data_IF_534083965512
#
_entry.id   IF_534083965512
#
_cell.length_a   1.000
_cell.length_b   1.000
_cell.length_c   1.000
_cell.angle_alpha   90.00
_cell.angle_beta   90.00
_cell.angle_gamma   90.00
#
_symmetry.space_group_name_H-M   'P 1'
#
loop_
_entity.id
_entity.type
_entity.pdbx_description
1 polymer ?
#
# COMPACT_ATOMS: atom_id res chain seq x y z
N UNK A 1 2.21 18.08 -30.18
CA UNK A 1 2.19 16.82 -30.71
C UNK A 1 1.14 15.97 -29.67
N UNK A 2 -0.21 15.97 -30.56
CA UNK A 2 -1.23 15.21 -29.89
C UNK A 2 -0.88 13.65 -28.94
N UNK A 3 -0.70 13.64 -28.03
CA UNK A 3 0.14 12.20 -27.61
C UNK A 3 -1.74 11.40 -27.92
N UNK A 4 -1.66 10.77 -28.56
CA UNK A 4 -3.01 9.55 -29.10
C UNK A 4 -3.29 9.26 -27.88
N UNK A 5 -4.66 9.20 -27.68
CA UNK A 5 -5.86 8.22 -26.59
C UNK A 5 -5.05 6.74 -26.03
N UNK A 6 -4.45 6.23 -27.02
CA UNK A 6 -3.77 4.66 -26.76
C UNK A 6 -2.33 5.08 -26.01
N UNK A 7 -1.40 5.78 -26.51
CA UNK A 7 0.01 5.80 -25.54
C UNK A 7 -0.78 6.25 -24.02
N UNK A 8 -1.62 7.42 -23.46
CA UNK A 8 -1.78 7.70 -22.89
C UNK A 8 -2.76 6.54 -21.82
N UNK A 9 -3.05 5.70 -22.38
CA UNK A 9 -3.68 4.41 -21.62
C UNK A 9 -2.74 3.25 -21.62
N UNK A 10 -1.52 3.14 -22.41
CA UNK A 10 -0.67 2.87 -22.09
C UNK A 10 0.23 3.18 -20.86
N UNK A 11 0.54 4.33 -20.79
CA UNK A 11 1.09 5.05 -19.33
C UNK A 11 0.57 4.82 -17.95
N UNK A 12 -0.58 5.11 -17.81
CA UNK A 12 -1.71 4.61 -17.07
C UNK A 12 -1.35 3.42 -16.68
N UNK A 13 -1.77 1.82 -17.57
CA UNK A 13 -1.65 0.65 -17.20
C UNK A 13 -0.35 0.59 -16.82
N UNK A 14 0.59 1.40 -17.49
CA UNK A 14 2.30 0.60 -16.90
C UNK A 14 2.55 1.13 -15.48
N UNK A 15 2.08 2.56 -15.57
CA UNK A 15 2.24 2.51 -13.95
C UNK A 15 1.35 2.19 -12.52
N UNK A 16 -0.02 1.52 -13.30
CA UNK A 16 -0.69 0.60 -12.42
C UNK A 16 -0.09 -0.67 -12.14
N UNK A 17 0.38 -1.05 -13.34
CA UNK A 17 1.76 -2.50 -13.14
C UNK A 17 2.67 -2.52 -12.20
N UNK A 18 3.43 -1.00 -12.67
CA UNK A 18 4.31 -1.41 -11.85
C UNK A 18 4.56 -0.58 -10.44
N UNK A 19 3.03 -0.22 -9.98
CA UNK A 19 2.55 0.34 -8.69
C UNK A 19 1.12 -0.09 -8.15
N UNK A 20 1.29 -1.44 -7.95
CA UNK A 20 -0.34 -1.96 -7.91
C UNK A 20 -0.55 -1.03 -6.56
N UNK A 21 -2.19 -1.22 -6.22
CA UNK A 21 -2.20 0.19 -4.92
C UNK A 21 -2.36 0.47 -5.31
N UNK A 22 -1.71 1.43 -6.07
CA UNK A 22 -2.12 3.11 -6.74
C UNK A 22 -3.15 3.91 -6.74
N UNK A 23 -3.41 5.01 -5.82
CA UNK A 23 -4.48 5.97 -5.86
C UNK A 23 -4.33 7.10 -7.55
N UNK A 24 -5.74 7.35 -7.46
CA UNK A 24 -5.72 8.75 -8.70
C UNK A 24 -5.07 9.45 -8.77
N UNK A 25 -4.88 10.01 -7.49
CA UNK A 25 -4.04 11.29 -7.34
C UNK A 25 -2.49 10.94 -7.58
N UNK A 26 -2.09 9.83 -7.44
CA UNK A 26 -0.83 9.81 -7.59
C UNK A 26 -0.64 8.74 -9.24
N UNK A 27 -1.24 8.40 -9.42
CA UNK A 27 -1.87 8.48 -11.38
C UNK A 27 -1.68 9.72 -11.72
N UNK A 28 -2.19 10.37 -11.51
CA UNK A 28 -2.87 12.05 -12.31
C UNK A 28 -1.01 12.85 -12.39
N UNK A 29 -0.49 12.68 -10.86
CA UNK A 29 0.93 13.12 -11.03
C UNK A 29 2.13 12.06 -12.02
N UNK A 30 2.17 11.02 -11.83
CA UNK A 30 3.34 9.89 -12.40
C UNK A 30 2.88 10.17 -13.76
N UNK A 31 1.70 10.05 -14.60
CA UNK A 31 1.19 10.34 -15.82
C UNK A 31 1.46 12.11 -16.56
N UNK A 32 0.94 12.85 -15.79
CA UNK A 32 1.08 14.21 -16.02
C UNK A 32 -0.42 14.68 -16.85
N UNK A 33 -1.69 14.15 -15.75
CA UNK A 33 -2.81 14.28 -16.18
C UNK A 33 -3.91 14.87 -14.90
N UNK A 34 -4.99 15.90 -15.54
CA UNK A 34 -5.50 16.07 -14.56
C UNK A 34 -6.48 14.65 -14.05
N UNK A 35 -7.02 15.07 -12.49
CA UNK A 35 -7.61 13.75 -12.10
C UNK A 35 -9.11 13.17 -12.79
N UNK A 36 -9.85 14.19 -13.73
CA UNK A 36 -10.83 13.89 -14.68
C UNK A 36 -10.54 13.47 -16.35
N UNK A 37 -9.16 13.87 -16.69
CA UNK A 37 -9.02 12.35 -17.62
C UNK A 37 -8.21 11.36 -17.24
N UNK A 38 -7.30 10.78 -16.30
CA UNK A 38 -6.91 9.62 -15.44
C UNK A 38 -8.59 9.01 -15.17
N UNK A 39 -9.37 9.77 -14.34
CA UNK A 39 -10.83 8.74 -14.27
C UNK A 39 -11.01 8.32 -15.32
N UNK A 40 -11.40 9.16 -16.05
CA UNK A 40 -11.58 8.68 -18.09
C UNK A 40 -11.11 7.61 -18.76
N UNK A 41 -9.94 7.60 -18.55
CA UNK A 41 -8.96 6.51 -19.09
C UNK A 41 -8.97 5.06 -18.16
N UNK A 42 -8.91 4.99 -16.63
CA UNK A 42 -9.19 4.20 -15.78
C UNK A 42 -10.87 3.37 -16.05
N UNK A 43 -11.62 3.97 -16.14
CA UNK A 43 -12.82 3.65 -16.25
C UNK A 43 -13.07 3.15 -18.08
N UNK A 44 -12.34 3.10 -19.11
CA UNK A 44 -11.64 2.58 -20.27
C UNK A 44 -11.28 1.41 -19.71
N UNK A 45 -9.79 1.48 -19.07
CA UNK A 45 -8.86 0.24 -18.69
C UNK A 45 -9.75 -1.33 -17.83
N UNK A 46 -10.94 -0.14 -16.58
CA UNK A 46 -12.23 -1.50 -16.37
C UNK A 46 -12.79 -1.49 -17.32
N UNK A 47 -13.21 -1.41 -18.14
CA UNK A 47 -14.12 -1.48 -19.17
C UNK A 47 -13.50 -3.19 -20.16
N UNK A 48 -12.19 -2.27 -20.18
CA UNK A 48 -11.28 -3.78 -21.59
C UNK A 48 -10.76 -4.83 -20.07
N UNK A 49 -11.42 -4.88 -18.75
CA UNK A 49 -10.88 -5.86 -17.82
C UNK A 49 -8.98 -5.85 -17.45
N UNK A 50 -8.79 -4.63 -18.06
CA UNK A 50 -6.83 -4.46 -17.71
C UNK A 50 -6.72 -4.03 -16.29
N UNK A 51 -7.69 -3.21 -16.03
CA UNK A 51 -7.34 -2.26 -14.16
C UNK A 51 -8.78 -2.64 -13.32
N UNK A 52 -8.39 -3.20 -12.07
CA UNK A 52 -9.49 -3.21 -11.13
C UNK A 52 -9.17 -2.31 -10.26
N UNK A 53 -10.43 -1.72 -9.97
CA UNK A 53 -10.18 -0.60 -9.13
C UNK A 53 -11.36 -0.55 -7.93
N UNK A 54 -10.55 -1.11 -7.07
CA UNK A 54 -11.29 -1.39 -5.28
C UNK A 54 -11.21 -0.52 -4.47
N UNK A 55 -12.27 -0.40 -3.84
CA UNK A 55 -12.43 0.83 -2.78
C UNK A 55 -11.65 0.71 -1.44
N UNK A 56 -10.92 1.32 -1.16
CA UNK A 56 -9.83 1.54 1.00
C UNK A 56 -10.61 1.80 1.75
N UNK A 57 -11.94 1.69 1.82
CA UNK A 57 -12.77 3.56 2.52
C UNK A 57 -13.48 4.25 1.82
N UNK A 58 -12.07 5.54 2.30
CA UNK A 58 -12.40 6.88 1.20
C UNK A 58 -11.75 6.94 -0.46
N UNK A 59 -10.96 6.07 -0.69
CA UNK A 59 -9.86 6.14 -1.70
C UNK A 59 -10.53 4.81 -2.50
N UNK A 60 -10.32 4.83 -4.07
CA UNK A 60 -10.20 3.86 -4.92
C UNK A 60 -8.70 3.64 -5.35
N UNK A 61 -8.56 2.33 -5.03
CA UNK A 61 -7.21 2.00 -5.54
C UNK A 61 -7.08 1.33 -6.76
N UNK A 62 -5.93 1.43 -7.75
CA UNK A 62 -6.49 0.30 -8.78
C UNK A 62 -4.98 -0.63 -8.86
N UNK A 63 -5.33 -1.86 -9.47
CA UNK A 63 -4.45 -3.23 -9.27
C UNK A 63 -4.73 -3.11 -10.93
N UNK A 64 -3.37 -3.95 -11.29
CA UNK A 64 -4.01 -5.05 -12.86
C UNK A 64 -4.35 -6.01 -12.53
N UNK A 65 -5.52 -6.25 -13.37
CA UNK A 65 -6.65 -7.23 -13.53
C UNK A 65 -5.78 -8.99 -12.98
N UNK A 66 -4.54 -9.43 -13.51
CA UNK A 66 -4.35 -10.66 -13.33
C UNK A 66 -3.88 -10.68 -12.33
N UNK A 67 -3.57 -9.49 -11.20
CA UNK A 67 -3.14 -9.79 -9.67
C UNK A 67 -4.20 -10.05 -8.70
N UNK A 68 -5.73 -9.78 -9.22
CA UNK A 68 -6.86 -9.51 -8.72
C UNK A 68 -7.83 -11.15 -9.39
N UNK A 69 -7.50 -11.14 -10.21
CA UNK A 69 -9.01 -11.97 -11.27
C UNK A 69 -8.47 -13.23 -11.31
N UNK A 70 -7.10 -13.52 -11.31
CA UNK A 70 -6.96 -14.76 -11.65
C UNK A 70 -6.78 -15.97 -11.07
N UNK A 71 -7.25 -17.13 -11.03
CA UNK A 71 -7.54 -18.34 -9.82
C UNK A 71 -6.07 -19.01 -9.17
N UNK A 72 -4.98 -18.42 -9.76
CA UNK A 72 -3.23 -19.44 -9.06
C UNK A 72 -2.50 -18.85 -8.47
N UNK A 73 -1.67 -19.17 -7.76
CA UNK A 73 -0.55 -18.96 -6.58
C UNK A 73 -0.22 -17.47 -6.51
N UNK A 74 -0.80 -16.53 -7.80
CA UNK A 74 0.11 -15.26 -7.58
C UNK A 74 -1.20 -14.11 -7.31
N UNK A 75 -2.24 -14.92 -7.17
CA UNK A 75 -3.56 -13.50 -6.56
C UNK A 75 -3.71 -13.13 -5.13
N UNK A 76 -3.36 -11.86 -5.34
CA UNK A 76 -3.27 -11.10 -4.27
C UNK A 76 -4.74 -11.29 -3.83
N UNK A 77 -4.91 -11.40 -2.25
CA UNK A 77 -6.48 -11.38 -1.64
C UNK A 77 -6.84 -10.41 -1.34
N UNK A 78 -7.95 -9.98 -0.44
CA UNK A 78 -8.14 -9.21 0.33
C UNK A 78 -6.95 -8.75 1.68
N UNK A 79 -6.58 -9.11 1.81
CA UNK A 79 -5.40 -8.59 2.93
C UNK A 79 -4.06 -8.36 1.96
N UNK A 80 -3.48 -9.16 1.46
CA UNK A 80 -2.40 -8.73 0.01
C UNK A 80 -2.59 -6.87 -0.66
N UNK A 81 -4.38 -7.06 -0.67
CA UNK A 81 -4.75 -5.77 -1.48
C UNK A 81 -4.53 -4.54 -0.54
N UNK A 82 -5.47 -5.09 1.11
CA UNK A 82 -5.41 -4.00 1.49
C UNK A 82 -4.03 -3.42 2.39
N UNK A 83 -2.94 -4.40 2.34
CA UNK A 83 -1.23 -4.43 2.91
C UNK A 83 -1.11 -3.48 1.78
N UNK A 84 -0.80 -3.93 0.59
CA UNK A 84 -0.43 -2.86 -0.60
C UNK A 84 -1.21 -1.60 -0.19
N UNK A 85 -2.25 -1.33 -0.22
CA UNK A 85 -2.83 -0.26 -0.07
C UNK A 85 -2.15 0.64 0.69
N UNK A 86 -1.99 0.23 1.94
CA UNK A 86 -1.67 0.72 3.20
C UNK A 86 0.01 0.89 3.14
N UNK A 87 1.13 -0.01 2.57
CA UNK A 87 2.44 0.50 2.14
C UNK A 87 2.53 1.82 1.38
N UNK A 88 1.31 1.95 0.61
CA UNK A 88 1.68 3.49 -0.16
C UNK A 88 1.77 4.51 0.68
N UNK A 89 1.11 4.49 2.02
CA UNK A 89 0.97 5.60 3.04
C UNK A 89 2.42 5.65 4.07
N UNK A 90 3.62 6.37 3.77
CA UNK A 90 4.51 6.43 4.02
C UNK A 90 4.43 6.20 5.77
N UNK A 91 3.53 6.66 6.92
CA UNK A 91 3.26 6.21 7.82
C UNK A 91 2.45 5.07 7.91
N UNK A 92 1.97 4.19 7.68
CA UNK A 92 1.48 3.26 7.73
C UNK A 92 2.94 2.65 7.31
N UNK A 93 3.77 2.46 6.44
CA UNK A 93 5.03 1.68 5.89
C UNK A 93 5.65 1.32 6.87
N UNK A 94 6.01 2.78 7.43
CA UNK A 94 6.85 2.72 8.64
C UNK A 94 6.33 2.04 10.10
N UNK A 95 5.24 1.83 9.97
CA UNK A 95 4.54 1.29 11.32
C UNK A 95 4.69 -0.18 10.92
N UNK A 96 4.45 -0.52 9.78
CA UNK A 96 4.58 -2.27 9.66
C UNK A 96 5.90 -2.80 9.33
N UNK A 97 6.80 -1.96 8.78
CA UNK A 97 8.46 -2.20 8.93
C UNK A 97 8.89 -2.28 10.64
N UNK A 98 8.60 -1.19 11.43
CA UNK A 98 8.79 -1.45 12.70
C UNK A 98 8.57 -2.43 13.54
N UNK A 99 6.84 -2.89 13.30
CA UNK A 99 6.56 -3.73 14.02
C UNK A 99 7.28 -5.05 13.68
N UNK A 100 7.57 -5.35 12.11
CA UNK A 100 8.19 -6.39 11.57
C UNK A 100 9.38 -7.07 11.73
N UNK A 101 10.41 -5.67 12.16
CA UNK A 101 11.60 -5.58 12.60
C UNK A 101 11.74 -6.03 14.44
N UNK A 102 11.44 -5.44 14.97
CA UNK A 102 11.09 -5.11 16.30
C UNK A 102 9.80 -6.14 17.12
N UNK A 103 9.22 -6.34 16.20
CA UNK A 103 8.14 -7.38 16.93
C UNK A 103 6.87 -6.25 17.63
N UNK A 104 6.28 -6.63 18.49
CA UNK A 104 5.15 -5.73 19.60
C UNK A 104 5.74 -4.40 20.06
N UNK A 105 5.09 -3.00 19.63
CA UNK A 105 5.40 -2.46 20.35
C UNK A 105 4.29 -1.01 20.95
N UNK A 106 4.57 -0.74 21.90
CA UNK A 106 3.67 0.23 22.74
C UNK A 106 2.99 1.76 21.45
N UNK A 107 2.25 2.43 21.84
CA UNK A 107 1.70 3.59 21.07
C UNK A 107 2.91 4.12 20.98
N UNK A 108 3.87 4.95 22.20
CA UNK A 108 4.90 5.62 23.06
C UNK A 108 5.71 5.10 21.61
N UNK A 109 6.51 4.26 21.80
CA UNK A 109 7.54 3.89 21.22
C UNK A 109 6.90 3.80 19.77
N UNK A 110 6.33 3.50 19.26
CA UNK A 110 5.96 3.76 17.66
C UNK A 110 6.01 5.23 17.43
N UNK A 111 5.12 6.24 18.33
CA UNK A 111 4.94 7.89 17.95
C UNK A 111 6.72 7.81 18.24
N UNK A 112 7.68 7.99 18.76
CA UNK A 112 9.31 8.28 18.98
C UNK A 112 10.05 7.87 17.96
N UNK A 113 10.04 6.25 17.37
CA UNK A 113 10.45 5.80 16.13
C UNK A 113 10.26 6.98 14.98
N UNK A 114 8.49 6.72 14.55
CA UNK A 114 8.56 7.69 13.86
C UNK A 114 8.36 9.16 14.12
N UNK A 115 8.87 9.84 14.66
CA UNK A 115 9.11 11.11 15.46
C UNK A 115 7.53 11.42 14.79
N UNK A 116 6.09 11.27 15.16
CA UNK A 116 4.97 11.65 14.42
C UNK A 116 4.56 12.02 15.93
N UNK A 117 3.32 13.19 15.90
CA UNK A 117 2.41 13.40 16.78
C UNK A 117 1.39 12.53 17.53
N UNK A 118 1.15 12.03 18.44
CA UNK A 118 0.07 11.04 18.98
C UNK A 118 -0.93 10.93 18.15
N UNK A 119 -1.43 11.94 17.44
CA UNK A 119 -3.00 12.01 16.22
C UNK A 119 -2.76 11.62 15.15
N UNK A 120 -1.43 11.78 15.02
CA UNK A 120 -1.04 10.89 13.19
C UNK A 120 -1.02 9.70 13.66
N UNK A 121 -0.13 9.03 14.73
CA UNK A 121 -0.01 7.45 15.09
C UNK A 121 -1.01 6.79 15.11
N UNK A 122 -2.18 7.53 16.21
CA UNK A 122 -3.50 7.05 16.32
C UNK A 122 -3.95 6.89 14.87
N UNK A 123 -4.41 7.76 14.29
CA UNK A 123 -4.83 7.74 12.97
C UNK A 123 -4.20 6.56 12.32
N UNK A 124 -3.22 6.11 12.27
CA UNK A 124 -2.60 5.32 11.41
C UNK A 124 -2.75 3.89 12.02
N UNK A 125 -2.52 3.86 13.00
CA UNK A 125 -2.61 2.89 13.59
C UNK A 125 -4.16 2.19 13.77
N UNK A 126 -5.37 2.89 13.86
CA UNK A 126 -6.59 2.94 13.88
C UNK A 126 -7.50 1.87 12.40
N UNK A 127 -6.34 2.44 11.39
CA UNK A 127 -6.32 2.27 9.55
C UNK A 127 -5.46 0.96 9.75
N UNK A 128 -4.79 0.68 10.38
CA UNK A 128 -4.18 -0.76 10.32
C UNK A 128 -4.69 -1.66 11.13
N UNK A 129 -5.55 -1.36 12.22
CA UNK A 129 -6.37 -2.26 12.64
C UNK A 129 -7.55 -2.37 12.23
N UNK A 130 -8.17 -1.46 11.64
CA UNK A 130 -9.61 -1.54 10.99
C UNK A 130 -9.04 -2.82 9.35
N UNK A 131 -8.27 -2.28 8.92
CA UNK A 131 -7.78 -3.10 7.80
C UNK A 131 -6.94 -4.91 8.42
N UNK A 132 -7.53 -5.09 9.67
CA UNK A 132 -6.95 -6.66 10.02
C UNK A 132 -4.90 -6.91 9.85
N UNK A 133 -4.60 -5.97 9.60
CA UNK A 133 -3.08 -5.77 9.54
C UNK A 133 -2.33 -5.81 10.91
N UNK A 134 -2.88 -5.27 11.86
CA UNK A 134 -2.32 -4.80 13.34
C UNK A 134 -3.67 -5.47 13.93
N UNK A 135 -3.03 -5.86 15.37
CA UNK A 135 -3.92 -6.24 16.18
C UNK A 135 -3.06 -5.87 17.55
N UNK A 136 -4.41 -5.15 18.28
CA UNK A 136 -3.96 -4.48 19.92
C UNK A 136 -4.29 -5.43 20.54
N UNK A 137 -2.95 -5.49 21.50
CA UNK A 137 -3.33 -5.91 22.68
C UNK A 137 -3.15 -5.53 23.97
N UNK A 138 -4.81 -5.31 24.61
CA UNK A 138 -4.71 -4.21 25.83
C UNK A 138 -3.97 -5.27 27.34
N UNK A 139 -3.85 -6.33 27.05
CA UNK A 139 -3.63 -7.40 28.32
C UNK A 139 -1.89 -6.50 29.03
N UNK A 140 -1.34 -5.61 28.67
CA UNK A 140 -0.39 -4.49 29.12
C UNK A 140 -0.61 -3.54 29.36
N UNK A 141 0.04 -2.61 30.75
CA UNK A 141 -1.21 -1.57 31.06
C UNK A 141 -0.72 -0.62 30.06
N UNK A 142 -0.11 -0.79 28.95
CA UNK A 142 0.31 0.45 27.92
C UNK A 142 -0.26 0.03 26.71
N UNK A 143 -1.21 -1.11 26.41
CA UNK A 143 -1.33 -1.72 25.07
C UNK A 143 0.11 -1.80 24.19
N UNK A 144 -0.42 -2.47 23.77
CA UNK A 144 0.68 -3.05 22.29
C UNK A 144 0.08 -3.53 21.03
N UNK A 145 1.06 -3.32 20.31
CA UNK A 145 0.70 -3.26 18.71
C UNK A 145 1.55 -4.43 17.73
N UNK A 146 0.97 -5.25 17.48
CA UNK A 146 1.54 -6.30 16.35
C UNK A 146 1.03 -7.06 15.36
N UNK A 147 1.82 -7.10 14.29
CA UNK A 147 1.23 -7.20 13.09
C UNK A 147 0.54 -9.16 13.65
N UNK A 148 -0.91 -8.71 12.48
CA UNK A 148 -1.55 -9.81 12.66
C UNK A 148 -1.21 -11.31 12.11
N UNK A 149 -0.60 -10.84 10.44
CA UNK A 149 0.62 -11.88 9.95
C UNK A 149 1.68 -11.43 9.33
N UNK A 150 2.97 -11.42 10.09
CA UNK A 150 3.98 -11.28 9.99
C UNK A 150 4.83 -11.84 9.11
N UNK A 151 4.41 -13.14 8.89
CA UNK A 151 4.61 -14.00 7.59
C UNK A 151 4.41 -13.35 6.31
N UNK A 152 3.00 -13.03 6.08
CA UNK A 152 2.53 -12.60 5.00
C UNK A 152 2.74 -10.66 4.80
N UNK A 153 3.52 -10.25 5.73
CA UNK A 153 4.14 -8.81 5.79
C UNK A 153 4.85 -8.67 4.96
N UNK A 154 6.17 -9.90 5.42
CA UNK A 154 7.27 -9.81 4.77
C UNK A 154 6.86 -10.54 3.48
N UNK A 155 6.67 -11.67 3.29
CA UNK A 155 6.00 -12.07 1.68
C UNK A 155 6.00 -11.16 0.87
N UNK A 156 4.61 -9.84 1.13
CA UNK A 156 4.24 -9.29 0.00
C UNK A 156 5.37 -7.73 0.07
N UNK A 157 5.82 -7.65 1.13
CA UNK A 157 7.11 -6.77 1.00
C UNK A 157 8.46 -7.20 0.16
N UNK A 158 9.02 -8.16 0.04
CA UNK A 158 9.87 -8.38 -1.00
C UNK A 158 9.14 -8.88 -2.41
N UNK A 159 7.72 -9.21 -2.42
CA UNK A 159 7.40 -9.66 -3.99
C UNK A 159 7.23 -8.30 -4.36
N UNK A 160 6.78 -7.29 -3.67
CA UNK A 160 6.45 -6.03 -4.27
C UNK A 160 7.41 -5.22 -4.19
N UNK A 161 8.67 -5.25 -3.73
CA UNK A 161 9.94 -4.54 -2.76
C UNK A 161 10.26 -3.39 -4.54
N UNK A 162 10.38 -4.42 -5.43
CA UNK A 162 10.37 -3.23 -6.78
C UNK A 162 9.38 -1.84 -7.11
N UNK A 163 8.64 -2.51 -6.30
CA UNK A 163 7.05 -1.37 -6.19
C UNK A 163 7.25 -0.14 -5.28
N UNK A 164 7.54 -0.50 -4.18
CA UNK A 164 7.65 -0.09 -2.86
C UNK A 164 8.96 1.04 -2.79
N UNK A 165 10.10 0.79 -3.76
CA UNK A 165 11.13 1.25 -3.65
C UNK A 165 11.57 2.59 -3.16
N UNK A 166 10.17 3.24 -3.91
CA UNK A 166 10.11 5.02 -3.59
C UNK A 166 9.64 4.71 -2.05
N UNK A 167 9.69 4.29 -1.72
CA UNK A 167 9.12 4.19 -0.14
C UNK A 167 9.64 3.56 0.97
N UNK A 168 10.76 2.44 0.31
CA UNK A 168 11.16 1.67 1.34
C UNK A 168 12.95 2.51 1.07
N UNK A 169 13.04 3.30 0.59
CA UNK A 169 14.44 4.07 0.23
C UNK A 169 14.43 4.69 1.65
N UNK A 170 13.25 5.67 2.44
CA UNK A 170 13.19 6.35 3.40
C UNK A 170 13.22 5.49 3.98
N UNK A 171 13.20 4.22 4.95
CA UNK A 171 13.46 3.48 5.62
C UNK A 171 14.68 2.04 5.43
N UNK A 172 15.29 2.37 4.48
CA UNK A 172 16.90 1.46 4.53
C UNK A 172 17.05 0.65 5.70
N UNK A 173 17.12 0.97 6.75
CA UNK A 173 17.68 0.26 7.62
C UNK A 173 16.58 -0.90 8.28
N UNK A 174 15.39 -0.29 8.45
CA UNK A 174 14.39 -1.41 8.88
C UNK A 174 14.15 -2.06 7.46
N UNK A 175 14.16 -1.75 6.16
CA UNK A 175 13.97 -2.59 4.72
C UNK A 175 15.17 -4.00 5.05
N UNK A 176 16.41 -3.16 5.13
CA UNK A 176 17.66 -4.03 5.24
C UNK A 176 17.74 -4.94 6.39
N UNK A 177 16.90 -4.95 7.18
CA UNK A 177 16.95 -6.03 8.69
C UNK A 177 15.78 -7.17 8.03
N UNK A 178 14.38 -6.69 7.36
CA UNK A 178 13.80 -7.84 6.86
C UNK A 178 14.25 -8.47 5.79
N UNK A 179 15.58 -8.51 5.23
CA UNK A 179 15.61 -9.10 3.52
C UNK A 179 16.20 -10.56 3.60
N UNK A 180 16.30 -11.98 3.57
CA UNK A 180 16.53 -13.08 3.88
C UNK A 180 18.23 -12.69 3.63
#
# INVERSE_FOLDING_TARGET
MAVTGTDVRGRILNAVSSKPGIHMRELGRTVGLSLSGVGHHLRVLEEEGLVVGLSDGYYRRFFPSHLVLEPEARRLDNADRRLLAECRRTPSLAIILSLAVDGPLTHREIGHRLRKSKGTVSYHLSRLVDAGLVNMDRGSAEGTYALADPKRVVSVLVTFSTSLRDRLDGFARLWLALRP
#
